data_IF_037198578836
#
_entry.id   IF_037198578836
#
_cell.length_a   1.000
_cell.length_b   1.000
_cell.length_c   1.000
_cell.angle_alpha   90.00
_cell.angle_beta   90.00
_cell.angle_gamma   90.00
#
_symmetry.space_group_name_H-M   'P 1'
#
loop_
_entity.id
_entity.type
_entity.pdbx_description
1 polymer ?
#
# COMPACT_ATOMS: atom_id res chain seq x y z
N UNK A 1 4.97 -1.76 16.24
CA UNK A 1 5.21 -0.17 15.55
C UNK A 1 4.24 -0.38 14.32
N UNK A 2 3.26 0.40 14.83
CA UNK A 2 1.91 0.35 14.04
C UNK A 2 1.81 1.47 13.28
N UNK A 3 2.08 1.75 12.62
CA UNK A 3 2.02 3.29 11.55
C UNK A 3 0.07 3.02 11.41
N UNK A 4 -0.88 3.66 12.10
CA UNK A 4 -2.10 3.93 11.45
C UNK A 4 -2.57 4.96 10.55
N UNK A 5 -2.15 4.27 9.37
CA UNK A 5 -2.40 5.54 8.37
C UNK A 5 -3.72 5.41 7.57
N UNK A 6 -4.83 5.58 8.19
CA UNK A 6 -6.49 6.13 8.58
C UNK A 6 -6.75 5.59 6.60
N UNK A 7 -5.37 5.89 5.27
CA UNK A 7 -5.92 5.54 4.12
C UNK A 7 -5.40 3.94 3.81
N UNK A 8 -4.58 3.67 4.77
CA UNK A 8 -4.43 2.29 4.17
C UNK A 8 -5.36 1.09 4.60
N UNK A 9 -5.51 0.53 3.58
CA UNK A 9 -6.91 -0.25 3.09
C UNK A 9 -6.42 -2.03 3.40
N UNK A 10 -5.08 -2.28 3.31
CA UNK A 10 -4.63 -3.54 2.89
C UNK A 10 -3.17 -3.37 3.35
N UNK A 11 -2.49 -3.91 4.18
CA UNK A 11 -1.08 -4.87 4.87
C UNK A 11 -0.83 -5.70 4.66
N UNK A 12 0.18 -6.26 3.73
CA UNK A 12 0.21 -7.94 3.89
C UNK A 12 2.39 -7.58 3.98
N UNK A 13 2.53 -8.38 5.08
CA UNK A 13 3.56 -9.27 5.32
C UNK A 13 4.31 -9.93 4.16
N UNK A 14 5.07 -9.74 3.43
CA UNK A 14 5.50 -10.57 2.33
C UNK A 14 6.97 -11.13 2.68
N UNK A 15 7.53 -12.62 2.50
CA UNK A 15 8.82 -13.13 2.12
C UNK A 15 9.45 -12.56 1.22
N UNK A 16 9.37 -12.23 0.30
CA UNK A 16 10.07 -11.25 -0.59
C UNK A 16 11.46 -10.19 -0.16
N UNK A 17 11.71 -9.86 -1.14
CA UNK A 17 13.24 -8.41 -0.95
C UNK A 17 12.26 -7.08 0.07
N UNK A 18 10.98 -7.06 -0.44
CA UNK A 18 10.07 -6.34 0.33
C UNK A 18 9.29 -6.65 1.49
N UNK A 19 9.79 -6.15 2.74
CA UNK A 19 8.77 -6.69 3.65
C UNK A 19 7.43 -6.88 4.07
N UNK A 20 7.07 -5.74 3.42
CA UNK A 20 5.71 -4.97 3.53
C UNK A 20 5.13 -4.63 1.94
N UNK A 21 3.87 -4.83 1.92
CA UNK A 21 3.12 -4.06 0.54
C UNK A 21 1.72 -4.32 1.36
N UNK A 22 2.18 -2.47 1.16
CA UNK A 22 0.66 -1.77 1.89
C UNK A 22 -0.12 -0.98 1.15
N UNK A 23 -1.44 -0.91 0.60
CA UNK A 23 -2.36 -0.19 -0.39
C UNK A 23 -3.22 0.48 0.60
N UNK A 24 -2.91 1.98 -0.27
CA UNK A 24 -3.11 3.18 0.71
C UNK A 24 -4.50 3.69 -0.54
N UNK A 25 -5.26 4.59 0.36
CA UNK A 25 -6.20 5.20 -0.75
C UNK A 25 -5.91 6.57 -0.47
N UNK A 26 -5.56 7.44 -1.68
CA UNK A 26 -5.67 9.02 -1.65
C UNK A 26 -6.57 9.48 -2.62
N UNK A 27 -7.06 10.61 -2.07
CA UNK A 27 -7.71 11.56 -2.94
C UNK A 27 -7.14 12.32 -3.82
N UNK A 28 -5.98 12.43 -3.65
CA UNK A 28 -4.99 13.30 -4.64
C UNK A 28 -3.33 12.87 -5.20
N UNK A 29 -2.47 13.57 -5.51
CA UNK A 29 -1.48 12.96 -5.44
C UNK A 29 -0.65 13.98 -4.46
N UNK A 30 -0.89 14.92 -3.99
CA UNK A 30 0.11 15.37 -3.15
C UNK A 30 -0.04 14.91 -1.97
N UNK A 31 -1.44 14.07 -1.31
CA UNK A 31 -1.31 13.21 -0.37
C UNK A 31 -0.55 12.34 -0.33
N UNK A 32 0.28 11.75 -1.58
CA UNK A 32 1.05 10.55 -1.50
C UNK A 32 2.27 10.94 -0.94
N UNK A 33 3.02 12.40 -1.45
CA UNK A 33 4.25 12.85 -1.42
C UNK A 33 4.07 13.54 0.53
N UNK A 34 3.25 13.94 1.62
CA UNK A 34 2.70 13.64 2.66
C UNK A 34 3.22 12.41 3.32
N UNK A 35 2.46 11.29 2.93
CA UNK A 35 2.40 9.98 3.08
C UNK A 35 3.82 9.25 2.97
N UNK A 36 4.11 9.77 2.00
CA UNK A 36 5.87 8.89 1.59
C UNK A 36 6.65 9.68 2.81
N UNK A 37 7.10 11.10 2.85
CA UNK A 37 7.56 11.75 3.74
C UNK A 37 7.74 10.79 5.36
N UNK A 38 6.48 10.65 5.48
CA UNK A 38 6.22 9.63 7.28
C UNK A 38 6.94 8.33 7.04
N UNK A 39 6.83 7.40 5.98
CA UNK A 39 7.51 6.49 5.81
C UNK A 39 8.89 6.28 5.55
N UNK A 40 9.33 7.27 4.43
CA UNK A 40 10.71 7.49 4.40
C UNK A 40 11.63 7.15 5.46
N UNK A 41 11.59 7.62 6.84
CA UNK A 41 12.26 7.66 7.74
C UNK A 41 12.36 6.34 8.25
N UNK A 42 11.40 5.36 7.89
CA UNK A 42 10.76 4.28 9.03
C UNK A 42 11.83 3.04 7.81
N UNK A 43 11.56 3.47 6.41
CA UNK A 43 12.01 2.53 5.37
C UNK A 43 12.38 2.52 3.82
N UNK A 44 13.39 2.29 3.37
CA UNK A 44 13.36 2.37 1.31
C UNK A 44 11.87 2.16 1.30
N UNK A 45 11.11 3.08 0.63
CA UNK A 45 9.83 2.53 -0.16
C UNK A 45 9.91 2.56 -1.32
N UNK A 46 9.76 1.48 -2.00
CA UNK A 46 9.33 1.35 -3.80
C UNK A 46 7.73 1.76 -3.20
N UNK A 47 7.12 2.42 -4.74
CA UNK A 47 6.39 3.21 -4.97
C UNK A 47 5.83 2.97 -6.34
N UNK A 48 4.30 2.32 -5.87
CA UNK A 48 3.56 2.25 -7.73
C UNK A 48 2.30 2.83 -7.38
N UNK A 49 1.74 3.76 -8.12
CA UNK A 49 0.07 4.22 -9.11
C UNK A 49 -0.55 3.09 -9.27
N UNK A 50 -1.41 1.97 -8.94
CA UNK A 50 -2.67 1.74 -9.54
C UNK A 50 -3.36 2.56 -10.58
N UNK A 51 -3.31 2.78 -11.70
CA UNK A 51 -3.73 3.11 -12.77
C UNK A 51 -5.11 2.52 -13.10
N UNK A 52 -5.05 1.16 -12.74
CA UNK A 52 -6.26 0.67 -13.21
C UNK A 52 -6.69 -1.01 -12.33
N UNK A 53 -7.84 -1.50 -11.95
CA UNK A 53 -7.50 -2.92 -11.46
C UNK A 53 -8.68 -3.40 -12.32
N UNK A 54 -8.19 -4.22 -13.32
CA UNK A 54 -9.68 -4.82 -14.47
C UNK A 54 -9.76 -5.91 -13.20
N UNK A 55 -8.80 -6.76 -12.81
CA UNK A 55 -9.69 -8.01 -11.85
C UNK A 55 -9.84 -7.40 -10.33
N UNK A 56 -10.71 -7.07 -9.97
CA UNK A 56 -10.83 -6.93 -8.65
C UNK A 56 -10.75 -7.74 -7.21
N UNK A 57 -9.86 -7.66 -6.39
CA UNK A 57 -10.00 -8.59 -4.95
C UNK A 57 -10.70 -9.55 -4.92
N UNK A 58 -11.25 -10.31 -5.48
CA UNK A 58 -11.78 -11.58 -4.97
C UNK A 58 -11.92 -12.96 -4.78
N UNK A 59 -12.59 -13.63 -3.62
CA UNK A 59 -11.86 -14.92 -2.77
C UNK A 59 -11.90 -16.21 -4.43
N UNK A 60 -11.04 -17.17 -4.44
CA UNK A 60 -11.31 -17.74 -5.54
C UNK A 60 -12.69 -19.01 -5.70
N UNK A 61 -13.21 -19.09 -6.63
CA UNK A 61 -14.51 -19.64 -6.53
C UNK A 61 -13.39 -21.15 -5.91
N UNK A 62 -14.29 -21.81 -5.12
CA UNK A 62 -14.09 -23.05 -4.62
C UNK A 62 -14.40 -23.82 -5.34
N UNK A 63 -13.63 -24.59 -5.92
CA UNK A 63 -14.20 -26.06 -6.69
C UNK A 63 -14.59 -27.14 -5.57
#
# INVERSE_FOLDING_TARGET
MSIELDNCIQCDKVTGEDCFIARLVLKSIPELDDVLERIVELAQTSTAIIKKSPVHNRLPKLC
#
